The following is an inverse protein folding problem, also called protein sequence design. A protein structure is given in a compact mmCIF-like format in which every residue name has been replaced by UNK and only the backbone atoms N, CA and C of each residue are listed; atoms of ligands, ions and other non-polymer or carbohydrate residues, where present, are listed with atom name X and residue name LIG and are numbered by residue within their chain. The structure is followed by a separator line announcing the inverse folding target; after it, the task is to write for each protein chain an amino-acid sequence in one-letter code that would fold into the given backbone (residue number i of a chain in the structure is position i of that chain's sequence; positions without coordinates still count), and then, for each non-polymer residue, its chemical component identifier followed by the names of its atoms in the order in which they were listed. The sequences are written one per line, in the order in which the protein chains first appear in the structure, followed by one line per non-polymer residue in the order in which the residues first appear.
data_IF_678061315887
#
_entry.id   IF_678061315887
#
_cell.length_a   1.000
_cell.length_b   1.000
_cell.length_c   1.000
_cell.angle_alpha   90.00
_cell.angle_beta   90.00
_cell.angle_gamma   90.00
#
_symmetry.space_group_name_H-M   'P 1'
#
loop_
_entity.id
_entity.type
_entity.pdbx_description
1 polymer ?
#
# COMPACT_ATOMS: atom_id res chain seq x y z
N UNK A 1 -4.12 4.69 5.65
CA UNK A 1 -4.79 3.04 5.66
C UNK A 1 -4.46 1.78 6.75
N UNK A 2 -2.93 1.81 7.17
CA UNK A 2 -2.78 1.20 8.12
C UNK A 2 -3.66 1.19 9.51
N UNK A 3 -4.14 2.19 10.18
CA UNK A 3 -5.00 2.75 11.12
C UNK A 3 -6.02 2.23 10.89
N UNK A 4 -6.83 1.80 9.54
CA UNK A 4 -7.98 1.53 9.45
C UNK A 4 -7.49 0.18 9.58
N UNK A 5 -7.29 -0.69 8.39
CA UNK A 5 -6.80 -1.86 8.72
C UNK A 5 -6.92 -2.43 10.30
N UNK A 6 -5.91 -2.08 10.99
CA UNK A 6 -6.29 -2.24 12.35
C UNK A 6 -6.97 -2.15 13.32
N UNK A 7 -8.26 -1.41 12.40
CA UNK A 7 -9.42 -1.52 13.29
C UNK A 7 -10.22 -3.11 13.23
N UNK A 8 -10.12 -3.56 12.33
CA UNK A 8 -10.27 -4.92 12.16
C UNK A 8 -11.76 -5.18 11.28
N UNK A 9 -12.80 -5.93 10.43
CA UNK A 9 -13.39 -5.98 9.91
C UNK A 9 -13.95 -4.64 8.99
N UNK A 10 -13.13 -4.17 8.21
CA UNK A 10 -12.76 -3.15 7.36
C UNK A 10 -12.87 -3.57 6.30
N UNK A 11 -13.70 -3.10 4.78
CA UNK A 11 -13.68 -3.30 3.58
C UNK A 11 -12.69 -2.04 3.09
N UNK A 12 -11.72 -1.91 2.53
CA UNK A 12 -10.58 -0.77 2.19
C UNK A 12 -10.99 -0.73 0.61
N UNK A 13 -11.47 -0.14 -0.07
CA UNK A 13 -11.65 0.41 -1.55
C UNK A 13 -10.25 1.27 -1.60
N UNK A 14 -8.71 1.08 -2.77
CA UNK A 14 -8.22 2.01 -3.13
C UNK A 14 -7.18 1.56 -4.04
N UNK A 15 -6.65 1.90 -4.80
CA UNK A 15 -5.29 1.57 -6.06
C UNK A 15 -4.52 0.79 -5.51
N UNK A 16 -3.60 1.12 -4.20
CA UNK A 16 -2.57 1.10 -3.33
C UNK A 16 -3.21 -0.39 -2.52
N UNK A 17 -4.32 -0.23 -1.90
CA UNK A 17 -4.53 -0.77 -0.59
C UNK A 17 -3.69 -2.30 -0.64
N UNK A 18 -4.07 -3.18 -2.34
CA UNK A 18 -3.37 -4.43 -2.25
C UNK A 18 -2.20 -4.58 -2.26
N UNK A 19 -1.52 -3.22 -2.34
CA UNK A 19 0.36 -3.34 -2.27
C UNK A 19 0.63 -2.92 -1.16
N UNK A 20 -0.29 -1.96 -0.61
CA UNK A 20 0.20 -1.97 1.15
C UNK A 20 -0.07 -2.71 1.85
N UNK A 21 -0.86 -3.44 1.38
CA UNK A 21 -1.49 -4.55 2.88
C UNK A 21 -1.27 -5.82 2.35
N UNK A 22 -0.15 -6.36 1.24
CA UNK A 22 0.33 -7.18 0.32
C UNK A 22 0.80 -8.40 1.74
N UNK A 23 1.54 -8.04 2.83
CA UNK A 23 1.96 -8.59 3.81
C UNK A 23 1.21 -8.54 5.15
N UNK A 24 -0.09 -8.30 4.68
CA UNK A 24 -1.05 -8.47 5.89
C UNK A 24 -1.65 -10.05 5.69
N UNK A 25 -1.45 -10.78 6.34
CA UNK A 25 -2.34 -12.55 6.27
C UNK A 25 -3.84 -12.11 6.30
N UNK A 26 -4.25 -11.49 7.21
CA UNK A 26 -5.60 -11.42 7.46
C UNK A 26 -6.63 -10.48 6.46
N UNK A 27 -5.74 -9.68 5.14
CA UNK A 27 -6.07 -9.19 4.66
C UNK A 27 -7.02 -9.90 3.42
N UNK A 28 -7.45 -10.03 2.80
CA UNK A 28 -8.37 -11.13 1.68
C UNK A 28 -8.46 -9.52 0.29
N UNK A 29 -7.49 -9.93 -0.68
CA UNK A 29 -7.35 -8.57 -1.59
C UNK A 29 -8.08 -9.44 -2.18
N UNK A 30 -8.89 -8.74 -2.93
CA UNK A 30 -10.30 -9.28 -4.12
C UNK A 30 -9.90 -7.88 -5.43
N UNK A 31 -9.60 -8.37 -6.67
CA UNK A 31 -9.96 -7.28 -7.40
C UNK A 31 -11.14 -7.63 -8.43
N UNK A 32 -11.96 -6.93 -9.12
CA UNK A 32 -13.58 -7.27 -9.43
C UNK A 32 -13.44 -6.53 -10.83
N UNK A 33 -12.94 -7.33 -11.64
CA UNK A 33 -13.22 -6.89 -13.80
C UNK A 33 -14.18 -7.17 -14.27
N UNK A 34 -14.41 -6.52 -15.47
CA UNK A 34 -15.14 -7.11 -16.39
C UNK A 34 -14.60 -6.70 -18.18
N UNK A 35 -14.76 -7.87 -18.50
CA UNK A 35 -13.94 -7.26 -20.03
C UNK A 35 -14.52 -5.88 -20.74
N UNK A 36 -13.97 -5.03 -20.93
CA UNK A 36 -13.98 -3.73 -22.03
C UNK A 36 -15.50 -3.72 -22.31
N UNK A 37 -15.84 -4.70 -23.90
CA UNK A 37 -17.22 -4.49 -24.26
C UNK A 37 -18.37 -4.86 -23.31
N UNK A 38 -18.16 -5.50 -22.11
CA UNK A 38 -19.31 -5.89 -21.44
C UNK A 38 -19.60 -4.10 -20.10
N UNK A 39 -18.40 -3.78 -19.92
CA UNK A 39 -18.57 -2.53 -19.67
C UNK A 39 -19.22 -1.31 -20.89
N UNK A 40 -18.70 -1.44 -21.88
CA UNK A 40 -19.05 -0.51 -22.64
C UNK A 40 -20.49 -0.59 -22.58
N UNK A 41 -21.41 -1.58 -23.43
CA UNK A 41 -22.44 -2.08 -23.17
C UNK A 41 -23.49 -1.66 -21.76
N UNK A 42 -22.80 -2.18 -20.66
CA UNK A 42 -23.29 -1.49 -19.53
C UNK A 42 -23.44 0.00 -19.17
N UNK A 43 -22.64 0.92 -19.69
CA UNK A 43 -22.53 1.84 -19.29
C UNK A 43 -23.65 2.60 -20.59
N UNK A 44 -23.27 2.02 -21.91
CA UNK A 44 -24.58 2.86 -22.74
C UNK A 44 -25.92 2.26 -22.48
N UNK A 45 -26.37 1.21 -21.56
CA UNK A 45 -27.96 0.93 -21.44
C UNK A 45 -28.06 1.48 -20.20
N UNK A 46 -27.44 1.45 -19.13
CA UNK A 46 -27.41 1.96 -17.37
C UNK A 46 -27.71 3.70 -18.07
N UNK A 47 -26.43 3.99 -18.53
CA UNK A 47 -26.32 5.53 -18.23
C UNK A 47 -26.74 6.57 -19.83
N UNK A 48 -27.30 5.34 -20.43
CA UNK A 48 -27.78 6.42 -22.40
C UNK A 48 -26.77 7.01 -22.72
N UNK A 49 -25.65 6.38 -22.65
CA UNK A 49 -24.20 7.30 -23.50
C UNK A 49 -23.95 6.25 -24.67
N UNK A 50 -23.74 7.19 -25.68
CA UNK A 50 -23.07 6.86 -26.95
C UNK A 50 -21.79 5.88 -26.57
N UNK A 51 -21.23 4.71 -27.68
CA UNK A 51 -20.57 4.29 -27.70
C UNK A 51 -19.46 4.55 -27.59
N UNK A 52 -18.94 5.71 -28.29
CA UNK A 52 -18.17 6.33 -28.29
C UNK A 52 -16.98 7.16 -26.91
N UNK A 53 -18.49 7.98 -26.30
CA UNK A 53 -18.62 8.19 -24.76
C UNK A 53 -18.43 7.60 -24.01
N UNK A 54 -19.09 6.24 -23.60
CA UNK A 54 -18.71 4.90 -23.00
C UNK A 54 -17.31 4.21 -22.99
N UNK A 55 -16.89 3.93 -24.44
CA UNK A 55 -15.86 3.18 -24.43
C UNK A 55 -14.46 4.83 -23.71
N UNK A 56 -14.68 6.33 -24.01
CA UNK A 56 -13.73 6.52 -23.64
C UNK A 56 -13.87 6.99 -21.83
N UNK A 57 -14.92 6.83 -21.38
CA UNK A 57 -15.02 6.65 -20.22
C UNK A 57 -14.07 5.50 -19.43
N UNK A 58 -14.53 4.09 -20.17
CA UNK A 58 -13.55 3.12 -19.33
C UNK A 58 -12.06 3.35 -19.64
N UNK A 59 -11.90 3.21 -21.07
CA UNK A 59 -10.54 3.33 -21.02
C UNK A 59 -9.27 4.62 -20.14
N UNK A 60 -9.83 5.61 -20.20
CA UNK A 60 -9.69 6.83 -19.03
C UNK A 60 -9.56 6.32 -17.33
N UNK A 61 -10.86 5.30 -16.86
CA UNK A 61 -10.36 5.38 -16.05
C UNK A 61 -9.22 3.86 -15.52
N UNK A 62 -9.46 2.78 -16.70
CA UNK A 62 -8.43 1.84 -16.36
C UNK A 62 -7.38 2.24 -16.45
N UNK A 63 -6.74 3.35 -17.83
CA UNK A 63 -5.91 4.15 -17.41
C UNK A 63 -5.13 4.72 -16.35
N UNK A 64 -6.29 5.10 -15.52
CA UNK A 64 -6.01 6.16 -14.15
C UNK A 64 -5.60 4.96 -13.07
N UNK A 65 -6.16 3.85 -13.48
CA UNK A 65 -5.93 2.64 -12.79
C UNK A 65 -4.55 2.00 -12.55
N UNK A 66 -3.99 1.81 -13.59
CA UNK A 66 -3.09 1.64 -14.11
C UNK A 66 -1.86 2.11 -13.90
N UNK A 67 -1.96 3.85 -13.81
CA UNK A 67 -0.77 4.38 -13.83
C UNK A 67 -0.21 4.42 -12.56
N UNK A 68 -1.41 4.23 -11.94
CA UNK A 68 -1.37 4.34 -10.17
C UNK A 68 -0.05 3.47 -9.88
N UNK A 69 -0.33 2.40 -10.13
CA UNK A 69 0.26 0.89 -9.65
C UNK A 69 1.70 0.87 -10.51
N UNK A 70 1.68 1.25 -11.73
CA UNK A 70 2.87 1.05 -12.75
C UNK A 70 3.95 2.28 -12.00
N UNK A 71 3.46 3.54 -12.54
CA UNK A 71 4.34 4.23 -11.56
C UNK A 71 5.16 4.48 -10.21
N UNK A 72 4.46 3.97 -9.05
CA UNK A 72 4.78 4.04 -7.85
C UNK A 72 5.50 2.53 -7.50
N UNK A 73 4.82 1.52 -8.73
CA UNK A 73 5.69 0.44 -7.52
C UNK A 73 5.77 -0.85 -9.31
N UNK A 74 6.14 -0.06 -10.36
CA UNK A 74 6.23 -1.01 -11.00
C UNK A 74 5.89 -2.43 -11.88
N UNK A 75 4.70 -2.50 -11.70
CA UNK A 75 3.49 -3.43 -11.28
C UNK A 75 2.44 -3.51 -12.26
N UNK A 76 2.32 -4.22 -13.04
CA UNK A 76 0.32 -4.29 -13.45
C UNK A 76 -0.80 -4.67 -12.56
N UNK A 77 -1.43 -3.41 -12.80
CA UNK A 77 -2.60 -3.31 -12.14
C UNK A 77 -3.64 -4.68 -12.12
N UNK A 78 -3.40 -5.36 -13.25
CA UNK A 78 -3.56 -6.90 -13.84
C UNK A 78 -3.03 -8.25 -13.61
N UNK A 79 -1.63 -8.17 -12.51
CA UNK A 79 -0.73 -8.93 -12.32
C UNK A 79 -1.85 -9.51 -11.58
N UNK A 80 -2.18 -11.21 -11.50
CA UNK A 80 -2.89 -12.15 -10.55
C UNK A 80 -2.00 -12.59 -9.20
N UNK A 81 -0.51 -12.59 -9.29
CA UNK A 81 0.41 -12.13 -7.87
C UNK A 81 -0.46 -11.11 -7.09
N UNK A 82 -0.93 -10.00 -7.55
CA UNK A 82 -1.48 -9.10 -6.37
C UNK A 82 -2.48 -9.15 -5.75
N UNK A 83 -3.15 -10.57 -6.03
CA UNK A 83 -4.81 -11.06 -5.71
C UNK A 83 -4.79 -12.18 -4.95
N UNK A 84 -5.66 -12.22 -4.12
CA UNK A 84 -5.89 -13.60 -3.53
C UNK A 84 -7.45 -13.73 -4.38
N UNK A 85 -8.22 -13.58 -4.72
CA UNK A 85 -9.18 -13.41 -5.72
C UNK A 85 -9.51 -12.55 -6.89
N UNK A 86 -9.97 -13.09 -8.15
CA UNK A 86 -9.83 -12.31 -9.16
C UNK A 86 -11.33 -12.52 -9.84
N UNK A 87 -12.35 -11.86 -9.41
CA UNK A 87 -13.68 -12.26 -10.61
C UNK A 87 -13.97 -11.37 -11.34
N UNK A 88 -14.95 -12.56 -12.68
CA UNK A 88 -14.73 -11.75 -14.31
C UNK A 88 -16.27 -11.52 -13.99
N UNK A 89 -16.93 -10.18 -13.46
CA UNK A 89 -18.40 -9.39 -13.52
C UNK A 89 -19.18 -9.59 -14.87
N UNK A 90 -18.51 -10.30 -16.10
CA UNK A 90 -19.46 -10.36 -17.28
C UNK A 90 -20.82 -11.31 -17.64
N UNK A 91 -20.41 -12.28 -16.20
CA UNK A 91 -21.11 -13.55 -16.39
C UNK A 91 -21.80 -13.60 -14.84
N UNK A 92 -20.74 -13.17 -14.11
CA UNK A 92 -20.88 -13.44 -12.29
C UNK A 92 -22.19 -12.34 -12.21
N UNK A 93 -22.90 -12.26 -11.30
CA UNK A 93 -23.96 -11.65 -10.78
C UNK A 93 -23.24 -11.20 -9.36
N UNK A 94 -23.65 -9.64 -9.06
CA UNK A 94 -23.23 -9.16 -7.82
C UNK A 94 -23.43 -9.86 -6.63
N UNK A 95 -24.56 -11.05 -6.56
CA UNK A 95 -25.23 -11.20 -5.44
C UNK A 95 -24.08 -12.71 -5.34
N UNK A 96 -23.75 -13.40 -6.48
CA UNK A 96 -22.74 -14.70 -6.32
C UNK A 96 -21.42 -14.20 -5.76
N UNK A 97 -20.66 -12.88 -6.63
CA UNK A 97 -19.48 -12.09 -6.34
C UNK A 97 -19.17 -12.11 -4.82
N UNK A 98 -20.29 -11.34 -4.26
CA UNK A 98 -20.59 -11.52 -2.79
C UNK A 98 -20.26 -12.79 -2.33
N UNK A 99 -21.16 -14.01 -2.72
CA UNK A 99 -20.97 -15.36 -1.65
C UNK A 99 -19.10 -15.37 -2.23
N UNK A 100 -19.15 -15.54 -2.92
CA UNK A 100 -17.45 -15.92 -3.95
C UNK A 100 -16.49 -15.08 -2.48
N UNK A 101 -16.55 -13.66 -2.26
CA UNK A 101 -15.80 -13.06 -1.53
C UNK A 101 -15.70 -13.49 0.29
N UNK A 102 -16.84 -13.89 0.34
CA UNK A 102 -17.45 -14.27 1.93
C UNK A 102 -16.81 -15.46 2.10
N UNK A 103 -16.84 -16.32 0.96
CA UNK A 103 -16.41 -18.04 1.68
C UNK A 103 -14.82 -17.93 1.35
N UNK A 104 -14.28 -16.42 0.35
CA UNK A 104 -12.82 -16.43 0.76
C UNK A 104 -12.35 -16.26 1.82
N UNK A 105 -13.48 -15.49 2.70
CA UNK A 105 -12.65 -14.94 3.73
C UNK A 105 -12.64 -15.93 5.07
N UNK A 106 -13.76 -17.49 4.70
CA UNK A 106 -13.83 -18.23 5.74
C UNK A 106 -12.41 -19.24 5.65
N UNK A 107 -11.40 -18.95 4.43
CA UNK A 107 -10.09 -19.69 4.50
C UNK A 107 -9.27 -19.64 5.69
N UNK A 108 -9.00 -21.03 6.11
CA UNK A 108 -8.07 -21.15 7.40
C UNK A 108 -7.29 -20.05 7.70
N UNK A 109 -6.46 -20.15 6.77
CA UNK A 109 -4.84 -18.93 6.58
C UNK A 109 -5.34 -17.90 6.69
N UNK A 110 -6.49 -16.99 6.12
CA UNK A 110 -7.27 -15.55 6.64
C UNK A 110 -7.07 -15.74 7.98
N UNK A 111 -7.75 -16.28 8.75
CA UNK A 111 -8.50 -16.47 10.12
C UNK A 111 -6.95 -16.27 10.72
N UNK A 112 -6.23 -17.81 10.59
CA UNK A 112 -5.12 -18.03 11.54
C UNK A 112 -3.80 -16.30 11.15
N UNK A 113 -4.06 -16.20 10.35
CA UNK A 113 -3.08 -14.71 9.78
C UNK A 113 -3.87 -13.73 10.99
N UNK A 114 -4.82 -13.69 11.30
CA UNK A 114 -5.20 -12.12 12.20
C UNK A 114 -4.15 -11.82 13.53
N UNK A 115 -4.01 -13.03 14.47
CA UNK A 115 -2.83 -12.46 15.42
C UNK A 115 -1.47 -11.64 14.91
N UNK A 116 -1.13 -12.52 13.68
CA UNK A 116 0.45 -11.95 12.79
C UNK A 116 -0.36 -10.44 12.21
N UNK A 117 -1.44 -10.39 11.50
CA UNK A 117 -1.76 -8.76 11.04
C UNK A 117 -1.71 -7.83 11.92
N UNK A 118 -2.56 -8.49 13.39
CA UNK A 118 -1.98 -7.05 14.57
C UNK A 118 -0.96 -6.76 14.34
N UNK A 119 0.10 -7.94 14.68
CA UNK A 119 1.49 -6.84 15.29
C UNK A 119 2.22 -6.42 13.81
N UNK A 120 1.68 -7.02 12.38
CA UNK A 120 2.13 -6.07 10.97
C UNK A 120 1.78 -5.00 10.88
N UNK A 121 0.65 -4.50 11.23
CA UNK A 121 -0.32 -3.45 10.89
C UNK A 121 0.35 -2.47 12.17
N UNK A 122 0.75 -2.78 13.26
CA UNK A 122 1.22 -2.18 14.46
C UNK A 122 2.37 -1.56 13.88
N UNK A 123 3.19 -2.59 13.05
CA UNK A 123 4.38 -2.27 13.41
C UNK A 123 4.85 -1.35 11.60
N UNK A 124 3.43 -1.09 10.64
CA UNK A 124 3.61 -0.15 9.92
C UNK A 124 3.10 0.92 10.15
N UNK A 125 2.05 0.58 10.81
CA UNK A 125 1.42 2.10 11.48
C UNK A 125 2.32 2.98 12.13
N UNK A 126 3.59 2.17 13.29
CA UNK A 126 4.61 2.45 13.63
C UNK A 126 6.07 3.10 12.96
N UNK A 127 6.32 2.61 12.18
CA UNK A 127 6.87 3.15 10.57
C UNK A 127 6.42 4.19 9.97
N UNK A 128 5.31 4.18 9.55
CA UNK A 128 4.67 5.72 9.06
C UNK A 128 4.62 6.39 9.75
N UNK A 129 4.22 6.37 11.03
CA UNK A 129 4.58 7.60 11.98
C UNK A 129 6.17 7.99 12.47
N UNK A 130 6.92 7.49 12.06
CA UNK A 130 8.27 7.50 12.15
C UNK A 130 9.07 8.48 11.22
N UNK A 131 8.33 7.50 9.95
CA UNK A 131 8.76 8.62 8.57
C UNK A 131 7.80 9.95 8.59
N UNK A 132 6.74 9.93 8.58
CA UNK A 132 6.45 11.46 8.99
C UNK A 132 6.63 12.55 10.30
N UNK A 133 7.23 11.88 11.25
CA UNK A 133 8.03 12.90 11.74
C UNK A 133 9.60 13.01 11.39
N UNK A 134 9.90 12.76 10.48
CA UNK A 134 11.43 12.87 9.91
C UNK A 134 11.15 13.70 8.86
N UNK A 135 10.12 13.58 8.31
CA UNK A 135 9.43 14.59 6.93
C UNK A 135 9.12 16.05 7.54
N UNK A 136 8.99 16.11 8.54
CA UNK A 136 8.35 17.16 9.85
C UNK A 136 9.68 17.88 10.19
N UNK A 137 10.92 17.31 10.45
CA UNK A 137 12.11 17.53 11.03
C UNK A 137 13.32 18.41 9.41
N UNK A 138 13.40 19.58 9.59
CA UNK A 138 13.76 20.86 9.16
C UNK A 138 15.04 20.17 8.56
N UNK A 139 15.93 19.64 9.92
CA UNK A 139 17.46 19.40 9.79
C UNK A 139 17.57 18.07 9.01
N UNK A 140 16.68 17.19 8.78
CA UNK A 140 16.52 15.74 7.79
C UNK A 140 16.39 15.70 6.45
N UNK A 141 17.02 15.49 5.53
CA UNK A 141 16.69 14.85 4.58
C UNK A 141 16.36 13.35 4.13
N UNK A 142 14.83 13.39 4.25
CA UNK A 142 14.27 11.62 4.03
C UNK A 142 14.21 11.44 3.22
N UNK A 143 14.74 11.76 1.91
CA UNK A 143 15.13 11.20 0.67
C UNK A 143 15.83 9.73 0.26
N UNK A 144 16.93 9.45 1.39
CA UNK A 144 17.68 8.52 1.10
C UNK A 144 17.58 7.63 2.78
N UNK A 145 16.66 8.06 3.12
CA UNK A 145 16.46 7.17 4.71
C UNK A 145 15.04 6.68 4.67
N UNK A 146 15.46 5.35 4.48
CA UNK A 146 14.76 3.62 5.06
C UNK A 146 14.50 3.88 6.35
N UNK A 147 12.78 3.58 6.43
CA UNK A 147 12.32 3.56 7.96
C UNK A 147 11.87 1.88 8.18
N UNK A 148 11.70 1.53 8.53
CA UNK A 148 11.51 -0.17 9.64
C UNK A 148 11.40 -0.46 10.37
N UNK A 149 10.46 -1.21 10.64
CA UNK A 149 10.04 -2.15 11.96
C UNK A 149 9.88 -3.11 11.87
N UNK A 150 10.76 -4.19 12.45
CA UNK A 150 10.90 -5.84 12.59
C UNK A 150 9.99 -6.35 13.51
N UNK A 151 10.25 -5.56 14.73
CA UNK A 151 9.58 -5.83 16.00
C UNK A 151 9.00 -4.73 16.98
N UNK A 152 7.74 -4.95 17.81
CA UNK A 152 7.07 -3.96 18.18
C UNK A 152 8.06 -2.75 19.16
N UNK A 153 7.84 -1.69 18.19
CA UNK A 153 8.08 -0.43 19.35
C UNK A 153 10.00 0.07 19.24
N UNK A 154 10.55 -1.10 18.57
CA UNK A 154 12.11 -1.04 17.51
C UNK A 154 12.42 -0.36 15.96
N UNK A 155 12.68 0.99 15.86
CA UNK A 155 12.46 1.19 14.56
C UNK A 155 13.79 1.43 14.02
N UNK A 156 14.00 1.24 13.00
CA UNK A 156 15.21 0.87 12.62
C UNK A 156 15.58 1.95 10.98
N UNK A 157 16.45 2.86 11.48
CA UNK A 157 16.82 3.44 10.43
C UNK A 157 18.07 2.94 9.26
N UNK A 158 17.75 3.32 8.21
CA UNK A 158 18.77 3.17 7.18
C UNK A 158 18.89 4.08 5.98
N UNK A 159 20.23 4.26 5.18
CA UNK A 159 20.48 4.48 4.37
C UNK A 159 21.80 5.43 4.89
N UNK A 160 21.35 6.98 4.30
CA UNK A 160 22.24 7.83 4.25
C UNK A 160 21.89 9.06 4.42
N UNK A 161 23.32 10.22 4.63
CA UNK A 161 22.94 11.35 5.53
C UNK A 161 24.06 12.44 5.09
N UNK A 162 24.02 13.26 5.13
CA UNK A 162 24.87 14.48 5.24
C UNK A 162 26.17 14.76 5.99
N UNK A 163 25.74 14.63 7.20
CA UNK A 163 26.43 14.92 8.57
C UNK A 163 25.70 14.34 9.47
N UNK A 164 26.81 14.50 10.58
CA UNK A 164 26.55 13.69 11.61
C UNK A 164 25.15 14.18 12.41
N UNK A 165 24.84 15.80 12.52
CA UNK A 165 24.27 16.43 12.82
C UNK A 165 22.74 16.01 12.30
N UNK A 166 22.64 15.67 11.13
CA UNK A 166 21.66 15.22 10.62
C UNK A 166 20.68 13.91 11.24
N UNK A 167 22.32 12.56 11.26
CA UNK A 167 21.96 11.41 11.69
C UNK A 167 21.72 11.27 12.97
N UNK A 168 21.60 11.97 13.94
CA UNK A 168 21.40 12.75 15.65
C UNK A 168 20.18 13.26 15.13
N UNK A 169 19.49 14.34 14.57
CA UNK A 169 18.33 14.67 14.50
C UNK A 169 17.74 13.69 13.48
N UNK A 170 18.18 13.24 12.91
CA UNK A 170 17.11 11.59 12.89
C UNK A 170 16.76 10.97 13.84
N UNK A 171 17.50 9.92 14.42
CA UNK A 171 17.34 9.28 15.72
C UNK A 171 16.49 10.16 17.22
N UNK A 172 16.49 11.21 17.17
CA UNK A 172 15.47 12.16 18.16
C UNK A 172 13.75 12.60 17.78
N UNK A 173 14.16 12.75 16.44
CA UNK A 173 12.82 12.85 15.59
C UNK A 173 12.12 11.25 15.58
N UNK A 174 12.58 10.38 15.55
CA UNK A 174 12.10 9.22 15.72
C UNK A 174 11.93 8.69 17.02
N UNK A 175 12.84 9.02 18.04
CA UNK A 175 12.77 8.50 19.34
C UNK A 175 11.44 9.16 20.16
N UNK A 176 11.23 10.09 19.69
CA UNK A 176 9.88 11.46 19.95
C UNK A 176 8.70 10.58 19.53
N UNK A 177 8.49 9.76 18.85
CA UNK A 177 7.69 9.12 18.12
C UNK A 177 6.50 8.42 19.51
N UNK A 178 5.04 8.39 19.61
CA UNK A 178 4.65 7.57 20.75
C UNK A 178 4.65 6.18 19.69
N UNK A 179 5.28 5.39 20.88
CA UNK A 179 5.30 3.76 20.73
C UNK A 179 6.48 3.36 20.30
N UNK A 180 7.58 4.32 20.23
CA UNK A 180 8.93 3.90 19.94
C UNK A 180 9.42 4.14 21.08
N UNK A 181 10.09 2.76 20.95
CA UNK A 181 10.85 2.53 22.65
C UNK A 181 12.39 2.66 22.18
N UNK A 182 12.85 2.10 20.91
CA UNK A 182 14.41 2.01 20.50
C UNK A 182 14.30 2.23 19.42
N UNK A 183 15.57 2.96 18.84
CA UNK A 183 16.01 3.25 17.29
C UNK A 183 17.37 2.73 17.45
N UNK A 184 17.24 1.82 16.44
CA UNK A 184 18.32 1.46 15.96
C UNK A 184 19.04 1.92 14.35
N UNK A 185 19.92 3.25 14.30
CA UNK A 185 19.96 4.06 14.11
C UNK A 185 21.80 3.25 12.84
N UNK A 186 21.22 3.28 11.88
CA UNK A 186 22.35 2.30 10.86
C UNK A 186 22.81 3.61 9.73
N UNK A 187 22.18 4.75 9.79
CA UNK A 187 22.24 6.04 8.49
C UNK A 187 24.25 6.37 8.61
N UNK A 188 24.39 5.91 7.17
CA UNK A 188 25.78 6.40 7.15
C UNK A 188 25.83 7.77 6.65
N UNK A 189 26.90 8.28 7.67
CA UNK A 189 27.49 9.54 7.08
C UNK A 189 28.37 9.89 5.85
N UNK A 190 27.71 10.47 5.08
CA UNK A 190 29.26 10.63 3.58
C UNK A 190 29.41 12.04 3.37
N UNK A 191 30.42 12.18 3.09
CA UNK A 191 30.39 13.71 2.60
C UNK A 191 30.81 14.06 0.80
N UNK A 192 30.15 13.20 0.18
CA UNK A 192 29.75 13.17 -1.03
C UNK A 192 28.88 13.74 -1.76
N UNK A 193 28.20 14.23 -2.57
CA UNK A 193 26.91 14.60 -2.75
C UNK A 193 26.08 13.44 -3.44
N UNK A 194 24.75 13.59 -2.20
CA UNK A 194 24.10 12.29 -2.70
C UNK A 194 23.09 12.04 -3.41
N UNK A 195 22.90 13.36 -4.02
CA UNK A 195 22.17 13.45 -5.74
C UNK A 195 22.85 12.72 -7.02
N UNK A 196 24.22 12.12 -6.78
CA UNK A 196 25.09 11.16 -7.62
C UNK A 196 24.91 9.68 -7.02
N UNK A 197 24.53 9.38 -6.18
CA UNK A 197 24.88 7.69 -5.97
C UNK A 197 22.73 7.41 -6.34
N UNK A 198 23.47 6.95 -7.19
CA UNK A 198 21.94 6.41 -8.10
C UNK A 198 22.01 4.61 -7.40
N UNK A 199 20.83 5.20 -6.24
CA UNK A 199 20.50 3.71 -6.24
C UNK A 199 18.84 3.39 -6.57
N UNK A 200 19.24 2.93 -7.90
CA UNK A 200 18.39 2.29 -8.85
C UNK A 200 18.55 0.63 -8.50
#
# INVERSE_FOLDING_TARGET
IYDFASQGNVVIMGRAATILLRDVPSALRVHIYCPFEVRVERLMRDEGLTREIAEQLVRENDADRASYLKYLFDRDWMDPDLYDVMINTARVSQETAVRIVLKAMESKEIREGEARSAEILGNLILAKRAEEALLRTKQVNPRHITVTVNRPGVVILRGIVSSEKEKLAAEDAVLNVPGVVEVENDLYVTIAPIDHLDFS
#
